data_IF_641746925252
#
_entry.id   IF_641746925252
#
_cell.length_a   1.000
_cell.length_b   1.000
_cell.length_c   1.000
_cell.angle_alpha   90.00
_cell.angle_beta   90.00
_cell.angle_gamma   90.00
#
_symmetry.space_group_name_H-M   'P 1'
#
loop_
_entity.id
_entity.type
_entity.pdbx_description
1 polymer ?
#
# COMPACT_ATOMS: atom_id res chain seq x y z
N UNK A 1 -20.03 -20.29 -16.08
CA UNK A 1 -19.49 -19.03 -16.38
C UNK A 1 -18.67 -19.04 -15.14
N UNK A 2 -17.62 -19.47 -15.24
CA UNK A 2 -16.56 -19.35 -13.98
C UNK A 2 -15.07 -18.56 -14.16
N UNK A 3 -14.92 -18.61 -15.84
CA UNK A 3 -13.19 -18.00 -16.04
C UNK A 3 -12.84 -16.84 -16.15
N UNK A 4 -13.78 -15.94 -15.84
CA UNK A 4 -13.57 -14.39 -16.10
C UNK A 4 -12.92 -13.89 -14.56
N UNK A 5 -13.22 -14.81 -13.36
CA UNK A 5 -12.46 -14.44 -11.83
C UNK A 5 -11.54 -14.51 -12.07
N UNK A 6 -10.59 -16.16 -12.34
CA UNK A 6 -9.54 -15.98 -12.00
C UNK A 6 -8.40 -15.04 -12.86
N UNK A 7 -8.08 -14.89 -13.92
CA UNK A 7 -7.44 -14.09 -14.58
C UNK A 7 -7.17 -12.49 -14.61
N UNK A 8 -8.04 -12.09 -13.52
CA UNK A 8 -7.84 -10.93 -12.68
C UNK A 8 -7.08 -10.73 -11.51
N UNK A 9 -7.34 -12.16 -10.62
CA UNK A 9 -6.55 -12.56 -9.48
C UNK A 9 -5.22 -12.87 -9.83
N UNK A 10 -4.98 -13.53 -11.45
CA UNK A 10 -3.42 -13.97 -11.58
C UNK A 10 -3.20 -12.46 -11.89
N UNK A 11 -3.33 -11.78 -12.78
CA UNK A 11 -3.05 -10.64 -13.43
C UNK A 11 -2.46 -9.61 -12.30
N UNK A 12 -3.38 -9.67 -11.06
CA UNK A 12 -3.25 -9.15 -10.11
C UNK A 12 -1.67 -9.08 -8.80
N UNK A 13 -1.73 -10.66 -8.71
CA UNK A 13 -0.60 -11.35 -8.44
C UNK A 13 0.53 -11.05 -9.20
N UNK A 14 0.69 -11.49 -10.63
CA UNK A 14 1.98 -11.07 -11.08
C UNK A 14 2.17 -9.23 -11.15
N UNK A 15 1.35 -8.62 -11.32
CA UNK A 15 2.20 -6.79 -10.85
C UNK A 15 2.60 -7.17 -9.69
N UNK A 16 2.13 -7.97 -8.32
CA UNK A 16 2.12 -7.55 -7.13
C UNK A 16 3.57 -8.23 -6.95
N UNK A 17 4.17 -9.75 -7.91
CA UNK A 17 5.33 -9.78 -7.24
C UNK A 17 6.02 -9.14 -8.34
N UNK A 18 5.58 -8.89 -9.68
CA UNK A 18 6.88 -7.88 -10.42
C UNK A 18 7.76 -6.69 -9.66
N UNK A 19 6.28 -6.08 -9.21
CA UNK A 19 6.87 -4.97 -8.05
C UNK A 19 7.30 -5.16 -6.85
N UNK A 20 6.87 -6.26 -6.06
CA UNK A 20 7.59 -7.03 -5.31
C UNK A 20 9.38 -7.13 -5.58
N UNK A 21 9.19 -7.66 -7.03
CA UNK A 21 10.74 -8.12 -6.92
C UNK A 21 11.92 -6.69 -7.98
N UNK A 22 11.17 -6.19 -8.36
CA UNK A 22 11.78 -4.81 -8.82
C UNK A 22 11.93 -3.57 -7.42
N UNK A 23 11.15 -3.86 -6.49
CA UNK A 23 11.77 -3.19 -5.01
C UNK A 23 12.91 -3.63 -4.92
N UNK A 24 12.69 -4.91 -4.36
CA UNK A 24 14.24 -5.59 -3.60
C UNK A 24 15.37 -5.57 -4.94
N UNK A 25 15.13 -5.44 -6.11
CA UNK A 25 15.92 -5.15 -6.88
C UNK A 25 17.20 -3.61 -7.00
N UNK A 26 15.98 -2.63 -6.65
CA UNK A 26 16.25 -1.05 -5.90
C UNK A 26 16.91 -1.15 -4.95
N UNK A 27 16.34 -1.71 -3.77
CA UNK A 27 16.89 -1.76 -2.35
C UNK A 27 18.37 -2.14 -2.48
N UNK A 28 18.52 -3.39 -3.42
CA UNK A 28 19.91 -4.25 -3.10
C UNK A 28 21.02 -3.01 -3.68
N UNK A 29 20.84 -2.30 -5.12
CA UNK A 29 21.40 -1.23 -5.45
C UNK A 29 21.24 0.22 -4.15
N UNK A 30 20.40 0.25 -3.69
CA UNK A 30 20.65 1.39 -2.89
C UNK A 30 21.53 1.40 -1.75
N UNK A 31 21.65 0.09 -0.91
CA UNK A 31 22.38 -0.14 -0.02
C UNK A 31 23.45 -0.72 -0.46
N UNK A 32 23.71 -1.13 -1.76
CA UNK A 32 25.39 -1.27 -2.01
C UNK A 32 26.27 -0.22 -2.55
N UNK A 33 25.60 0.77 -2.66
CA UNK A 33 26.34 2.28 -3.18
C UNK A 33 26.78 2.72 -1.60
N UNK A 34 26.05 2.28 -0.64
CA UNK A 34 25.72 2.54 0.77
C UNK A 34 25.22 4.56 0.48
N UNK A 35 24.00 4.70 -0.33
CA UNK A 35 23.40 5.49 0.17
C UNK A 35 22.67 5.71 1.28
N UNK A 36 22.16 4.81 2.13
CA UNK A 36 21.48 4.83 3.28
C UNK A 36 22.16 3.77 4.23
N UNK A 37 22.58 4.21 5.67
CA UNK A 37 22.95 2.75 6.65
C UNK A 37 21.63 1.77 6.28
N UNK A 38 22.24 0.49 6.46
CA UNK A 38 21.17 -0.36 6.17
C UNK A 38 20.60 -1.10 8.10
N UNK A 39 19.31 -0.62 8.09
CA UNK A 39 18.95 -1.06 9.22
C UNK A 39 17.32 -2.04 8.94
N UNK A 40 17.46 -3.30 9.84
CA UNK A 40 16.79 -3.95 9.88
C UNK A 40 15.05 -3.70 9.17
N UNK A 41 14.81 -2.73 10.23
CA UNK A 41 13.61 -1.79 10.34
C UNK A 41 13.25 -1.18 8.28
N UNK A 42 14.22 -0.57 7.59
CA UNK A 42 13.72 -0.24 6.53
C UNK A 42 13.52 -1.84 5.47
N UNK A 43 13.85 -2.63 5.77
CA UNK A 43 13.58 -3.94 4.90
C UNK A 43 11.57 -3.90 4.88
N UNK A 44 11.41 -3.36 5.47
CA UNK A 44 10.13 -3.54 5.80
C UNK A 44 9.38 -2.30 5.12
N UNK A 45 9.71 -0.94 4.90
CA UNK A 45 9.48 -0.03 3.80
C UNK A 45 9.58 -0.38 2.36
N UNK A 46 10.79 -1.26 2.27
CA UNK A 46 10.94 -1.31 1.20
C UNK A 46 9.93 -2.12 0.07
N UNK A 47 9.26 -3.40 1.20
CA UNK A 47 8.55 -4.42 0.86
C UNK A 47 7.00 -3.73 0.63
N UNK A 48 6.76 -3.19 1.99
CA UNK A 48 5.37 -2.87 2.23
C UNK A 48 5.24 -1.92 1.35
N UNK A 49 6.26 -0.57 1.15
CA UNK A 49 6.03 0.52 0.53
C UNK A 49 5.54 0.43 -1.13
N UNK A 50 6.18 0.05 -2.03
CA UNK A 50 5.76 0.11 -3.06
C UNK A 50 4.55 -0.94 -3.27
N UNK A 51 4.76 -2.26 -2.37
CA UNK A 51 3.24 -3.01 -2.83
C UNK A 51 1.99 -2.18 -1.86
N UNK A 52 2.34 -1.20 -1.18
CA UNK A 52 0.86 -0.62 -0.94
C UNK A 52 0.46 0.31 -1.80
N UNK A 53 1.39 1.24 -2.43
CA UNK A 53 1.50 2.01 -3.71
C UNK A 53 0.28 1.13 -4.44
N UNK A 54 1.38 -0.05 -5.43
CA UNK A 54 0.75 -0.59 -5.90
C UNK A 54 -0.74 -1.33 -5.68
N UNK A 55 -1.46 -1.43 -4.70
CA UNK A 55 -2.76 -1.80 -4.06
C UNK A 55 -3.85 -0.70 -4.06
N UNK A 56 -3.23 0.62 -3.99
CA UNK A 56 -3.69 1.52 -3.90
C UNK A 56 -4.78 1.62 -5.45
N UNK A 57 -3.04 1.95 -6.31
CA UNK A 57 -3.92 2.01 -7.69
C UNK A 57 -4.16 1.17 -8.56
N UNK A 58 -3.96 -0.33 -7.89
CA UNK A 58 -5.03 -0.96 -8.68
C UNK A 58 -6.60 -0.89 -8.02
N UNK A 59 -7.34 -0.89 -6.78
CA UNK A 59 -8.11 -0.40 -6.14
C UNK A 59 -8.64 1.16 -6.74
N UNK A 60 -7.61 1.88 -7.03
CA UNK A 60 -8.79 3.16 -7.93
C UNK A 60 -8.83 2.75 -9.47
N UNK A 61 -7.41 2.04 -10.11
CA UNK A 61 -8.19 1.36 -11.39
C UNK A 61 -8.88 0.14 -11.45
N UNK A 62 -9.31 -0.81 -11.08
CA UNK A 62 -10.34 -1.65 -10.70
C UNK A 62 -11.48 -1.20 -9.69
N UNK A 63 -12.98 -1.73 -10.54
CA UNK A 63 -14.08 -1.49 -9.72
C UNK A 63 -14.41 -2.44 -8.95
N UNK A 64 -13.55 -3.36 -9.03
CA UNK A 64 -14.37 -4.59 -7.77
C UNK A 64 -13.74 -4.38 -6.68
N UNK A 65 -14.17 -3.86 -5.16
CA UNK A 65 -13.64 -4.22 -3.89
C UNK A 65 -13.11 -3.03 -3.62
N UNK A 66 -13.01 -1.94 -4.45
CA UNK A 66 -12.16 -0.38 -4.51
C UNK A 66 -11.47 -0.27 -3.43
N UNK A 67 -12.50 0.11 -2.30
CA UNK A 67 -12.40 0.36 -0.48
C UNK A 67 -11.77 -0.70 0.03
N UNK A 68 -11.46 -2.29 -0.38
CA UNK A 68 -11.06 -2.95 0.07
C UNK A 68 -9.55 -3.02 -0.12
N UNK A 69 -8.97 -2.73 -1.24
CA UNK A 69 -7.89 -2.24 -1.75
C UNK A 69 -7.15 -1.02 -1.32
N UNK A 70 -7.92 -0.16 -1.14
CA UNK A 70 -7.39 1.40 -0.89
C UNK A 70 -6.70 0.98 1.06
N UNK A 71 -7.85 0.31 1.38
CA UNK A 71 -7.87 0.86 2.89
C UNK A 71 -6.58 -0.55 3.15
N UNK A 72 -6.31 -1.68 2.64
CA UNK A 72 -5.19 -2.44 2.62
C UNK A 72 -4.23 -1.91 2.29
N UNK A 73 -4.04 -1.01 1.17
CA UNK A 73 -3.06 -0.73 0.60
C UNK A 73 -2.32 0.74 1.23
N UNK A 74 -3.50 1.29 2.11
CA UNK A 74 -2.82 2.53 2.54
C UNK A 74 -2.35 2.04 4.03
N UNK A 75 -3.14 0.87 4.85
CA UNK A 75 -2.52 0.38 5.78
C UNK A 75 -0.79 0.17 6.00
N UNK A 76 -0.64 -0.87 4.52
CA UNK A 76 0.55 -1.28 4.26
C UNK A 76 1.53 -0.05 3.87
N UNK A 77 0.83 1.29 3.28
CA UNK A 77 1.88 2.32 3.50
C UNK A 77 2.11 3.10 4.54
N UNK A 78 0.90 3.20 5.09
CA UNK A 78 1.35 3.64 6.90
C UNK A 78 2.68 2.46 7.92
N UNK A 79 2.44 1.56 7.34
CA UNK A 79 3.80 0.32 8.09
C UNK A 79 5.41 0.95 7.44
N UNK A 80 5.07 1.28 6.04
CA UNK A 80 6.20 1.67 5.35
C UNK A 80 6.66 3.01 5.15
N UNK A 81 5.91 4.03 5.75
CA UNK A 81 6.37 5.16 6.13
C UNK A 81 6.57 4.98 7.85
N UNK A 82 5.87 4.44 8.50
CA UNK A 82 6.21 4.56 9.72
C UNK A 82 7.78 4.04 10.21
N UNK A 83 8.47 3.22 9.19
CA UNK A 83 9.32 2.39 9.37
C UNK A 83 10.02 3.55 8.75
N UNK A 84 10.42 4.00 7.65
CA UNK A 84 11.47 4.90 6.53
C UNK A 84 11.49 6.09 7.61
N UNK A 85 10.40 6.86 8.21
CA UNK A 85 10.10 7.92 9.09
C UNK A 85 10.83 7.96 10.37
N UNK A 86 10.49 6.65 10.97
CA UNK A 86 11.06 6.20 12.54
C UNK A 86 11.99 7.04 13.19
N UNK A 87 12.96 7.62 12.69
CA UNK A 87 14.06 8.43 13.12
C UNK A 87 13.68 9.81 13.56
N UNK A 88 13.07 9.94 12.80
CA UNK A 88 11.55 11.94 12.19
C UNK A 88 10.96 12.24 12.52
N UNK A 89 10.13 10.90 12.95
CA UNK A 89 8.71 11.29 13.20
C UNK A 89 8.16 9.67 14.29
N UNK A 90 7.40 10.39 15.34
CA UNK A 90 6.59 9.56 16.24
C UNK A 90 6.09 8.46 15.23
N UNK A 91 6.28 6.69 15.12
CA UNK A 91 5.17 6.29 14.66
C UNK A 91 3.61 6.55 14.99
N UNK A 92 3.38 7.12 16.04
CA UNK A 92 2.10 7.47 16.54
C UNK A 92 1.11 8.59 16.19
N UNK A 93 2.24 9.27 14.99
CA UNK A 93 2.04 10.67 14.35
C UNK A 93 1.57 10.24 12.80
N UNK A 94 1.72 8.66 12.39
CA UNK A 94 1.59 8.02 11.12
C UNK A 94 0.47 7.29 11.50
N UNK A 95 0.28 6.56 12.26
CA UNK A 95 -1.19 5.83 12.91
C UNK A 95 -2.45 7.13 13.41
N UNK A 96 -2.37 8.14 13.39
CA UNK A 96 -3.06 9.31 13.73
C UNK A 96 -3.33 9.76 12.23
N UNK A 97 -2.46 9.73 11.19
CA UNK A 97 -3.46 10.28 10.10
C UNK A 97 -3.99 9.11 9.30
N UNK A 98 -3.59 7.88 9.63
CA UNK A 98 -4.11 7.00 8.97
C UNK A 98 -5.16 7.08 9.24
N UNK A 99 -5.60 6.80 10.46
CA UNK A 99 -6.68 7.03 10.74
C UNK A 99 -8.11 7.95 10.56
N UNK A 100 -7.15 9.00 10.48
CA UNK A 100 -8.06 10.41 10.05
C UNK A 100 -8.23 9.89 8.49
N UNK A 101 -7.44 9.73 7.39
CA UNK A 101 -7.97 9.54 6.32
C UNK A 101 -8.80 7.88 6.21
N UNK A 102 -8.97 6.88 6.74
CA UNK A 102 -9.64 5.94 6.67
C UNK A 102 -11.01 6.10 7.29
N UNK A 103 -11.24 7.17 8.12
CA UNK A 103 -12.06 7.79 8.48
C UNK A 103 -12.98 9.33 7.30
N UNK A 104 -12.19 9.44 6.70
CA UNK A 104 -12.69 10.37 5.68
C UNK A 104 -13.33 9.93 4.73
N UNK A 105 -12.56 8.76 3.98
CA UNK A 105 -12.88 7.76 3.21
C UNK A 105 -14.43 7.06 3.83
N UNK A 106 -14.43 6.19 4.94
CA UNK A 106 -15.42 5.48 5.53
C UNK A 106 -16.58 6.47 5.92
N UNK A 107 -16.49 7.86 5.73
CA UNK A 107 -17.50 8.95 5.73
C UNK A 107 -17.97 8.76 4.47
N UNK A 108 -16.76 9.36 3.41
CA UNK A 108 -17.54 9.94 1.78
C UNK A 108 -17.85 8.83 1.56
N UNK A 109 -18.26 7.10 1.60
CA UNK A 109 -18.62 6.01 1.08
C UNK A 109 -20.11 6.01 1.65
N UNK A 110 -20.27 6.24 3.20
CA UNK A 110 -21.71 6.10 3.86
C UNK A 110 -22.56 7.11 3.19
N UNK A 111 -21.92 8.63 2.97
CA UNK A 111 -22.61 9.59 2.53
C UNK A 111 -22.79 9.41 0.95
N UNK A 112 -21.85 8.73 0.17
CA UNK A 112 -22.59 8.45 -1.46
C UNK A 112 -23.55 7.48 -1.88
N UNK A 113 -23.85 6.49 -0.02
CA UNK A 113 -24.84 5.12 -0.24
C UNK A 113 -26.27 6.23 -0.09
N UNK A 114 -26.01 7.04 1.06
CA UNK A 114 -27.61 7.69 1.44
C UNK A 114 -28.18 8.85 0.22
N UNK A 115 -27.68 9.22 -0.89
CA UNK A 115 -27.77 10.32 -1.57
C UNK A 115 -28.92 9.47 -2.80
N UNK A 116 -29.02 7.66 -2.70
CA UNK A 116 -29.74 7.13 -3.81
C UNK A 116 -31.25 6.71 -2.87
N UNK A 117 -31.19 6.96 -1.39
CA UNK A 117 -32.76 6.36 -1.27
C UNK A 117 -33.08 7.46 -0.82
#
# INVERSE_FOLDING_TARGET
MIVKTESKELEYKIGALLILASSIGVASIVYSIGILSFDIVDIVSWILGPLGVYTIFYGLWFNRDRFFHICWGLFMLALALSSALYPLVHPLTILGLLLIVLAIIGFSTYRGRMRWV
#
